data_IF_514023042589
#
_entry.id   IF_514023042589
#
_cell.length_a   1.000
_cell.length_b   1.000
_cell.length_c   1.000
_cell.angle_alpha   90.00
_cell.angle_beta   90.00
_cell.angle_gamma   90.00
#
_symmetry.space_group_name_H-M   'P 1'
#
loop_
_entity.id
_entity.type
_entity.pdbx_description
1 polymer ?
#
# COMPACT_ATOMS: atom_id res chain seq x y z
N UNK A 1 20.84 -2.63 0.73
CA UNK A 1 19.67 -3.54 0.03
C UNK A 1 18.69 -3.03 0.92
N UNK A 2 18.13 -2.65 2.29
CA UNK A 2 16.77 -2.76 2.88
C UNK A 2 16.65 -1.20 2.49
N UNK A 3 17.68 -0.05 2.17
CA UNK A 3 17.18 1.62 1.87
C UNK A 3 16.51 1.31 0.71
N UNK A 4 17.35 0.63 -0.08
CA UNK A 4 16.83 0.36 -1.62
C UNK A 4 15.48 -0.14 -1.56
N UNK A 5 15.37 -1.17 -1.30
CA UNK A 5 13.68 -1.45 -1.00
C UNK A 5 12.60 -0.88 -0.50
N UNK A 6 12.76 0.21 0.51
CA UNK A 6 12.23 0.92 0.93
C UNK A 6 11.94 1.71 0.09
N UNK A 7 13.09 2.47 -0.65
CA UNK A 7 12.85 3.64 -1.68
C UNK A 7 12.28 3.02 -2.88
N UNK A 8 12.72 1.67 -2.87
CA UNK A 8 11.56 1.30 -4.62
C UNK A 8 9.94 1.57 -4.31
N UNK A 9 9.49 0.58 -2.78
CA UNK A 9 8.16 0.43 -2.37
C UNK A 9 7.75 1.94 -2.46
N UNK A 10 8.19 3.04 -1.71
CA UNK A 10 8.01 4.01 -1.71
C UNK A 10 7.73 5.11 -3.16
N UNK A 11 8.58 4.84 -3.98
CA UNK A 11 8.73 5.36 -5.33
C UNK A 11 7.36 4.25 -6.12
N UNK A 12 7.04 3.28 -5.90
CA UNK A 12 5.68 2.25 -6.14
C UNK A 12 4.71 3.09 -6.00
N UNK A 13 4.76 2.66 -4.73
CA UNK A 13 3.33 3.58 -3.74
C UNK A 13 3.40 5.24 -4.58
N UNK A 14 4.00 6.00 -4.89
CA UNK A 14 4.09 7.02 -5.10
C UNK A 14 3.44 7.02 -6.92
N UNK A 15 3.91 5.90 -7.60
CA UNK A 15 3.80 5.46 -9.17
C UNK A 15 2.16 5.28 -8.97
N UNK A 16 2.02 4.63 -8.04
CA UNK A 16 0.66 4.10 -7.90
C UNK A 16 -0.53 5.41 -7.70
N UNK A 17 0.20 6.26 -7.02
CA UNK A 17 -0.94 7.60 -6.46
C UNK A 17 -0.92 8.22 -7.29
N UNK A 18 0.52 8.54 -8.43
CA UNK A 18 0.58 9.32 -9.35
C UNK A 18 -1.22 8.74 -10.68
N UNK A 19 -0.80 7.29 -11.17
CA UNK A 19 -1.61 6.76 -11.12
C UNK A 19 -3.45 6.39 -10.36
N UNK A 20 -3.78 6.98 -9.77
CA UNK A 20 -4.92 7.90 -8.85
C UNK A 20 -5.41 6.70 -8.17
N UNK A 21 -4.64 5.50 -7.97
CA UNK A 21 -4.89 5.22 -6.33
C UNK A 21 -4.44 5.32 -5.38
N UNK A 22 -5.62 5.76 -4.74
CA UNK A 22 -6.16 6.03 -3.13
C UNK A 22 -4.70 5.41 -2.00
N UNK A 23 -4.42 5.86 -0.80
CA UNK A 23 -3.63 5.08 -0.23
C UNK A 23 -4.35 3.92 1.01
N UNK A 24 -5.94 4.20 0.36
CA UNK A 24 -6.70 3.01 1.22
C UNK A 24 -7.07 2.43 0.30
N UNK A 25 -7.31 2.38 -0.97
CA UNK A 25 -7.12 1.14 -2.07
C UNK A 25 -5.81 0.08 -1.85
N UNK A 26 -4.50 1.39 -2.05
CA UNK A 26 -3.01 0.20 -1.83
C UNK A 26 -3.01 -0.60 -0.64
N UNK A 27 -3.81 0.09 0.46
CA UNK A 27 -3.52 -0.59 1.49
C UNK A 27 -4.37 -2.10 1.71
N UNK A 28 -5.86 -1.54 1.14
CA UNK A 28 -6.40 -2.96 0.85
C UNK A 28 -6.11 -4.11 -0.10
N UNK A 29 -5.54 -3.78 -0.71
CA UNK A 29 -5.17 -4.75 -1.66
C UNK A 29 -3.19 -4.89 -1.37
N UNK A 30 -2.86 -4.47 -0.69
CA UNK A 30 -1.46 -5.08 0.47
C UNK A 30 -2.08 -5.88 1.44
N UNK A 31 -3.43 -5.82 1.66
CA UNK A 31 -3.77 -6.32 3.26
C UNK A 31 -3.10 -5.22 4.27
N UNK A 32 -2.76 -4.30 4.36
CA UNK A 32 -2.31 -3.65 5.44
C UNK A 32 -3.24 -2.26 6.04
N UNK A 33 -2.98 -1.60 6.50
CA UNK A 33 -3.49 -0.16 7.22
C UNK A 33 -3.49 1.16 6.34
N UNK A 34 -4.19 1.92 5.79
CA UNK A 34 -4.18 3.34 5.35
C UNK A 34 -2.63 3.83 5.88
N UNK A 35 -2.42 3.63 7.18
CA UNK A 35 -1.42 4.70 8.03
C UNK A 35 -0.50 3.37 8.03
N UNK A 36 -0.32 2.37 7.12
CA UNK A 36 1.09 1.52 7.06
C UNK A 36 1.41 2.47 5.58
N UNK A 37 0.71 2.27 4.91
CA UNK A 37 0.56 2.72 3.50
C UNK A 37 1.26 4.18 3.35
N UNK A 38 0.74 4.94 4.52
CA UNK A 38 1.76 6.49 4.83
C UNK A 38 2.88 6.52 5.13
N UNK A 39 3.25 5.03 5.94
CA UNK A 39 4.24 5.05 6.77
C UNK A 39 5.28 4.38 6.08
N UNK A 40 5.25 4.05 4.98
CA UNK A 40 5.74 3.00 3.57
C UNK A 40 5.84 4.09 2.51
N UNK A 41 5.20 5.03 2.13
CA UNK A 41 5.41 6.27 1.47
C UNK A 41 6.84 7.30 1.98
N UNK A 42 6.23 8.02 3.25
CA UNK A 42 7.21 8.40 3.89
C UNK A 42 8.54 7.85 4.57
N UNK A 43 8.71 6.50 4.15
CA UNK A 43 9.94 5.81 4.69
C UNK A 43 10.20 6.13 5.89
N UNK A 44 9.33 6.02 6.77
CA UNK A 44 8.90 6.21 8.11
C UNK A 44 8.86 4.98 8.59
N UNK A 45 8.98 3.54 7.88
CA UNK A 45 9.16 2.18 8.44
C UNK A 45 9.78 1.71 7.69
N UNK A 46 10.93 0.51 8.94
CA UNK A 46 11.73 -0.36 8.15
C UNK A 46 10.47 -1.91 7.91
N UNK A 47 9.87 -2.22 7.25
CA UNK A 47 10.18 -3.45 6.13
C UNK A 47 10.99 -4.42 6.49
N UNK A 48 10.45 -5.48 6.97
CA UNK A 48 11.52 -6.59 6.74
C UNK A 48 11.84 -7.06 5.24
N UNK A 49 13.42 -7.38 4.51
CA UNK A 49 13.78 -7.53 3.35
C UNK A 49 12.65 -8.59 2.81
N UNK A 50 11.51 -9.57 3.32
CA UNK A 50 10.86 -10.76 3.04
C UNK A 50 9.44 -9.61 2.83
N UNK A 51 9.29 -9.26 3.86
CA UNK A 51 7.83 -7.81 3.91
C UNK A 51 7.99 -7.34 2.57
N UNK A 52 9.25 -6.53 2.36
CA UNK A 52 9.27 -5.47 1.29
C UNK A 52 9.53 -6.13 -0.28
N UNK A 53 9.83 -7.42 -0.12
CA UNK A 53 10.35 -8.38 -0.85
C UNK A 53 8.62 -8.64 -1.56
N UNK A 54 7.38 -9.51 -0.65
CA UNK A 54 6.40 -9.23 -0.94
C UNK A 54 5.43 -8.64 -1.07
N UNK A 55 5.74 -7.35 -0.39
CA UNK A 55 5.10 -6.14 -0.94
C UNK A 55 5.13 -5.52 -2.42
N UNK A 56 6.43 -5.65 -2.56
CA UNK A 56 7.21 -5.56 -4.04
C UNK A 56 6.60 -6.15 -5.18
N UNK A 57 6.08 -7.80 -4.82
CA UNK A 57 5.76 -8.67 -5.79
C UNK A 57 4.10 -8.19 -5.60
N UNK A 58 3.46 -8.38 -4.74
CA UNK A 58 2.24 -7.56 -4.61
C UNK A 58 2.07 -6.01 -5.44
N UNK A 59 2.45 -5.28 -5.58
CA UNK A 59 2.51 -4.15 -6.17
C UNK A 59 3.20 -4.04 -7.89
N UNK A 60 3.87 -4.96 -7.86
CA UNK A 60 4.41 -5.54 -9.31
C UNK A 60 3.13 -6.57 -9.40
N UNK A 61 2.39 -7.20 -8.93
CA UNK A 61 1.18 -7.84 -9.47
C UNK A 61 0.06 -7.07 -9.88
N UNK A 62 0.09 -6.05 -8.99
CA UNK A 62 -0.94 -5.03 -9.44
C UNK A 62 -0.74 -4.18 -10.65
N UNK A 63 0.58 -4.10 -10.88
CA UNK A 63 1.58 -2.85 -12.25
C UNK A 63 1.07 -4.06 -12.86
N UNK A 64 1.46 -5.58 -13.26
CA UNK A 64 1.56 -6.38 -14.30
C UNK A 64 -0.18 -6.65 -14.32
N UNK A 65 -1.00 -6.62 -13.24
CA UNK A 65 -2.36 -6.79 -13.81
C UNK A 65 -3.00 -5.54 -14.35
N UNK A 66 -2.61 -3.95 -14.18
CA UNK A 66 -2.40 -3.33 -14.83
C UNK A 66 -2.15 -3.16 -16.30
N UNK A 67 -1.20 -3.75 -16.52
CA UNK A 67 -0.68 -3.68 -17.84
C UNK A 67 -1.46 -4.81 -18.71
N UNK A 68 -1.75 -6.10 -17.89
CA UNK A 68 -2.55 -7.06 -18.68
C UNK A 68 -3.95 -6.72 -19.04
N UNK A 69 -4.81 -5.51 -18.18
CA UNK A 69 -6.03 -4.82 -18.45
C UNK A 69 -5.52 -3.86 -19.54
N UNK A 70 -4.55 -3.37 -19.47
CA UNK A 70 -4.69 -2.43 -20.73
C UNK A 70 -4.31 -3.48 -21.79
N UNK A 71 -3.83 -4.66 -22.05
CA UNK A 71 -3.00 -5.19 -23.28
C UNK A 71 -4.10 -6.22 -23.78
N UNK A 72 -5.01 -6.88 -22.58
CA UNK A 72 -6.36 -7.96 -23.09
C UNK A 72 -7.26 -7.34 -23.56
N UNK A 73 -7.34 -6.07 -23.64
CA UNK A 73 -8.99 -5.40 -24.36
C UNK A 73 -8.12 -4.97 -25.42
N UNK A 74 -6.75 -5.46 -26.09
CA UNK A 74 -6.55 -4.98 -27.71
C UNK A 74 -6.43 -5.93 -28.78
N UNK A 75 -6.89 -7.63 -28.06
CA UNK A 75 -6.61 -8.93 -28.37
C UNK A 75 -7.59 -9.79 -28.83
N UNK A 76 -8.93 -9.30 -28.51
CA UNK A 76 -10.68 -10.03 -28.50
C UNK A 76 -11.57 -9.66 -29.44
N UNK A 77 -11.16 -8.80 -30.81
CA UNK A 77 -11.84 -8.45 -31.62
C UNK A 77 -11.07 -8.77 -33.51
N UNK A 78 -11.34 -10.13 -33.55
CA UNK A 78 -10.98 -10.57 -34.48
C UNK A 78 -11.88 -12.12 -35.29
N UNK A 79 -13.21 -11.26 -36.03
CA UNK A 79 -13.63 -12.31 -36.92
C UNK A 79 -14.94 -12.72 -36.89
N UNK A 80 -16.09 -12.29 -37.09
CA UNK A 80 -17.28 -12.53 -38.34
C UNK A 80 -17.81 -11.34 -39.29
N UNK A 81 -17.00 -11.66 -40.62
CA UNK A 81 -17.56 -11.26 -41.73
C UNK A 81 -18.97 -11.54 -41.81
N UNK A 82 -19.56 -10.00 -41.84
CA UNK A 82 -20.72 -10.34 -43.02
C UNK A 82 -21.05 -8.87 -43.13
N UNK A 83 -21.20 -8.02 -44.59
CA UNK A 83 -22.05 -7.77 -45.42
C UNK A 83 -22.47 -6.35 -44.85
N UNK A 84 -22.08 -5.22 -45.67
CA UNK A 84 -23.16 -4.83 -46.18
C UNK A 84 -23.49 -3.21 -45.45
N UNK A 85 -23.54 -1.63 -46.35
CA UNK A 85 -24.00 -0.51 -46.04
C UNK A 85 -23.63 0.50 -45.03
N UNK A 86 -22.85 1.00 -45.36
CA UNK A 86 -22.74 2.47 -45.15
C UNK A 86 -23.70 3.39 -44.18
N UNK A 87 -22.14 3.68 -43.29
CA UNK A 87 -22.14 4.87 -42.39
C UNK A 87 -21.28 5.75 -41.59
N UNK A 88 -20.93 6.85 -41.94
CA UNK A 88 -19.55 7.83 -41.53
C UNK A 88 -18.95 7.26 -39.66
N UNK A 89 -18.58 6.76 -39.44
CA UNK A 89 -17.49 6.15 -38.29
C UNK A 89 -17.96 7.50 -37.15
N UNK A 90 -18.79 8.00 -36.40
CA UNK A 90 -19.17 8.49 -35.52
C UNK A 90 -18.32 7.78 -34.05
N UNK A 91 -16.53 7.58 -34.25
CA UNK A 91 -15.98 7.20 -33.09
C UNK A 91 -16.43 7.82 -32.17
N UNK A 92 -16.62 6.66 -30.88
CA UNK A 92 -17.35 7.32 -29.54
C UNK A 92 -16.98 8.20 -28.69
N UNK A 93 -17.64 9.27 -27.86
CA UNK A 93 -16.75 10.48 -27.23
C UNK A 93 -15.76 9.89 -26.71
N UNK A 94 -15.68 8.92 -26.10
CA UNK A 94 -14.35 7.95 -26.03
C UNK A 94 -13.17 7.89 -26.66
N UNK A 95 -13.55 8.01 -27.58
CA UNK A 95 -12.04 7.37 -28.57
C UNK A 95 -11.66 8.65 -28.85
N UNK A 96 -12.83 9.97 -29.06
CA UNK A 96 -12.29 10.92 -29.41
C UNK A 96 -11.55 11.72 -28.04
N UNK A 97 -11.81 11.42 -26.80
CA UNK A 97 -11.18 11.60 -26.05
C UNK A 97 -9.78 11.00 -25.72
N UNK A 98 -9.65 9.78 -25.75
CA UNK A 98 -8.32 8.75 -25.87
C UNK A 98 -7.67 9.81 -26.97
N UNK A 99 -7.87 9.89 -28.14
CA UNK A 99 -7.31 10.27 -29.15
C UNK A 99 -6.63 11.97 -28.85
N UNK A 100 -6.92 12.90 -27.92
CA UNK A 100 -6.59 14.12 -27.80
C UNK A 100 -5.68 13.78 -26.63
N UNK A 101 -5.72 13.00 -25.87
CA UNK A 101 -4.90 12.50 -24.94
C UNK A 101 -3.60 11.90 -25.52
N UNK A 102 -3.44 11.16 -26.37
CA UNK A 102 -2.34 10.44 -26.79
C UNK A 102 -1.66 11.07 -27.72
N UNK A 103 -2.20 12.24 -28.10
CA UNK A 103 -2.07 13.45 -29.54
C UNK A 103 -1.41 14.30 -28.46
N UNK A 104 -1.25 14.53 -27.58
CA UNK A 104 -0.69 16.00 -26.51
C UNK A 104 0.33 15.12 -25.19
N UNK A 105 -0.07 14.13 -25.03
CA UNK A 105 0.60 13.51 -23.95
C UNK A 105 0.24 13.79 -22.83
N UNK A 106 -1.12 13.99 -22.18
CA UNK A 106 -1.15 14.71 -21.39
C UNK A 106 -2.57 13.30 -20.55
N UNK A 107 -2.09 13.60 -19.02
CA UNK A 107 -2.60 12.74 -18.15
C UNK A 107 -3.88 13.08 -17.84
N UNK A 108 -4.60 12.30 -17.51
CA UNK A 108 -5.88 12.23 -17.26
C UNK A 108 -6.45 13.28 -16.01
N UNK A 109 -5.69 13.33 -15.21
CA UNK A 109 -5.58 14.26 -14.26
C UNK A 109 -5.81 16.04 -14.64
N UNK A 110 -4.87 15.96 -16.02
CA UNK A 110 -4.59 17.49 -15.99
C UNK A 110 -5.78 17.76 -16.59
N UNK A 111 -6.65 16.58 -17.35
CA UNK A 111 -8.14 16.91 -18.19
C UNK A 111 -9.04 17.40 -16.70
N UNK A 112 -8.76 16.63 -15.67
CA UNK A 112 -9.89 16.43 -14.55
C UNK A 112 -9.83 17.78 -14.21
N UNK A 113 -8.59 18.85 -13.94
CA UNK A 113 -8.26 19.98 -12.98
C UNK A 113 -8.79 21.31 -14.00
N UNK A 114 -8.73 20.66 -15.34
CA UNK A 114 -8.97 21.84 -16.80
C UNK A 114 -10.39 21.85 -16.79
N UNK A 115 -10.77 20.65 -16.40
CA UNK A 115 -12.38 20.50 -17.27
C UNK A 115 -13.10 20.67 -15.92
N UNK A 116 -12.47 20.77 -14.47
CA UNK A 116 -13.50 20.89 -13.21
C UNK A 116 -14.28 19.80 -13.27
N UNK A 117 -14.11 18.38 -14.43
CA UNK A 117 -14.63 17.23 -13.90
C UNK A 117 -14.43 16.11 -13.09
N UNK A 118 -14.54 15.17 -12.55
CA UNK A 118 -13.81 14.41 -11.67
C UNK A 118 -13.39 13.41 -12.41
N UNK A 119 -12.07 13.16 -11.80
CA UNK A 119 -10.98 12.37 -12.39
C UNK A 119 -11.84 10.70 -12.63
N UNK A 120 -12.57 10.57 -11.51
CA UNK A 120 -13.32 9.30 -11.61
C UNK A 120 -14.37 9.30 -12.96
N UNK A 121 -15.17 10.16 -13.21
CA UNK A 121 -15.76 10.62 -15.06
C UNK A 121 -15.07 10.23 -15.80
N UNK A 122 -13.95 11.42 -16.00
CA UNK A 122 -12.76 11.63 -17.35
C UNK A 122 -12.83 9.48 -17.25
N UNK A 123 -12.13 8.82 -16.20
CA UNK A 123 -12.23 7.45 -16.33
C UNK A 123 -13.15 6.44 -16.66
N UNK A 124 -14.07 6.53 -16.66
CA UNK A 124 -15.34 6.12 -16.91
C UNK A 124 -15.72 6.50 -17.83
N UNK A 125 -15.50 7.66 -18.91
CA UNK A 125 -15.05 8.13 -20.11
C UNK A 125 -14.28 7.14 -21.10
N UNK A 126 -12.87 7.15 -20.30
CA UNK A 126 -12.30 6.93 -21.27
C UNK A 126 -11.99 5.12 -21.40
N UNK A 127 -12.93 4.57 -20.43
CA UNK A 127 -12.69 2.70 -20.19
C UNK A 127 -14.13 2.41 -20.82
N UNK A 128 -14.62 3.21 -21.30
CA UNK A 128 -16.02 3.20 -22.41
C UNK A 128 -17.08 2.66 -21.39
N UNK A 129 -16.70 2.89 -19.91
CA UNK A 129 -18.13 2.79 -19.10
C UNK A 129 -19.10 3.73 -19.07
N UNK A 130 -18.71 5.10 -19.72
CA UNK A 130 -19.23 5.95 -20.01
C UNK A 130 -19.08 6.49 -21.72
N UNK A 131 -19.85 5.86 -22.30
CA UNK A 131 -19.67 5.93 -23.59
C UNK A 131 -20.51 7.03 -24.19
N UNK A 132 -21.66 7.61 -23.52
CA UNK A 132 -22.80 8.59 -23.79
C UNK A 132 -22.37 9.45 -22.80
N UNK A 133 -21.34 10.73 -22.26
CA UNK A 133 -21.45 11.48 -21.37
C UNK A 133 -22.59 12.91 -21.45
N UNK A 134 -23.23 13.23 -19.90
CA UNK A 134 -24.16 14.05 -20.40
C UNK A 134 -23.61 15.49 -21.38
N UNK A 135 -24.20 16.42 -22.05
CA UNK A 135 -23.99 17.35 -22.64
C UNK A 135 -23.08 18.17 -22.08
N UNK A 136 -23.68 18.35 -21.24
CA UNK A 136 -22.81 19.59 -20.12
C UNK A 136 -21.79 19.02 -19.70
N UNK A 137 -20.93 17.81 -19.25
CA UNK A 137 -20.07 16.94 -19.12
C UNK A 137 -19.11 16.93 -20.47
N UNK A 138 -19.62 16.88 -21.49
CA UNK A 138 -18.74 16.98 -22.59
C UNK A 138 -18.32 18.22 -22.79
N UNK A 139 -19.11 19.29 -22.98
CA UNK A 139 -18.75 20.54 -22.95
C UNK A 139 -17.94 20.96 -21.89
N UNK A 140 -17.80 20.76 -20.13
CA UNK A 140 -16.79 21.23 -19.74
C UNK A 140 -15.33 20.35 -19.60
N UNK A 141 -15.47 18.98 -20.62
CA UNK A 141 -14.10 18.48 -20.92
C UNK A 141 -13.25 19.12 -22.28
N UNK A 142 -14.30 19.56 -23.30
CA UNK A 142 -14.02 20.75 -24.51
C UNK A 142 -13.04 21.90 -23.97
N UNK A 143 -13.96 22.41 -23.32
CA UNK A 143 -13.25 24.13 -22.41
C UNK A 143 -12.26 23.54 -21.73
N UNK A 144 -12.37 22.44 -21.07
CA UNK A 144 -10.97 22.21 -20.28
C UNK A 144 -9.85 22.02 -21.32
N UNK A 145 -9.87 20.85 -22.15
CA UNK A 145 -9.19 20.32 -23.20
C UNK A 145 -8.21 21.85 -23.72
N UNK A 146 -9.52 22.64 -24.66
CA UNK A 146 -9.10 23.97 -24.66
C UNK A 146 -8.36 24.98 -24.11
N UNK A 147 -8.33 25.04 -23.01
CA UNK A 147 -7.63 25.61 -21.93
C UNK A 147 -5.95 25.53 -21.65
N UNK A 148 -6.23 23.76 -21.72
CA UNK A 148 -4.78 23.25 -21.90
C UNK A 148 -3.83 23.28 -22.94
N UNK A 149 -4.59 23.21 -24.84
CA UNK A 149 -3.67 23.60 -25.65
C UNK A 149 -3.59 24.82 -25.73
N UNK A 150 -4.41 26.03 -24.57
CA UNK A 150 -3.98 27.49 -24.76
C UNK A 150 -2.68 27.62 -23.82
N UNK A 151 -2.39 26.91 -23.18
CA UNK A 151 -0.95 27.03 -22.04
C UNK A 151 -0.01 26.51 -22.54
N UNK A 152 -0.03 25.08 -23.82
CA UNK A 152 1.62 24.64 -23.99
C UNK A 152 1.46 24.73 -25.59
N UNK A 153 2.42 25.42 -26.12
CA UNK A 153 3.39 25.43 -27.54
C UNK A 153 4.68 24.76 -27.52
N UNK A 154 3.84 23.27 -28.05
CA UNK A 154 5.40 22.56 -28.08
C UNK A 154 6.90 22.28 -27.00
N UNK A 155 6.89 20.83 -26.64
CA UNK A 155 7.98 20.78 -26.36
C UNK A 155 8.42 19.07 -26.49
N UNK A 156 9.25 18.31 -27.34
CA UNK A 156 9.09 17.32 -27.32
C UNK A 156 10.50 16.44 -26.11
N UNK A 157 10.48 15.09 -26.54
CA UNK A 157 10.75 14.35 -25.17
C UNK A 157 12.35 14.54 -24.96
N UNK A 158 12.44 14.22 -23.43
CA UNK A 158 13.69 13.29 -22.95
C UNK A 158 13.66 12.62 -22.30
N UNK A 159 14.38 11.25 -22.06
CA UNK A 159 14.33 9.79 -21.46
C UNK A 159 15.89 10.39 -20.58
N UNK A 160 16.24 10.43 -19.40
CA UNK A 160 17.54 9.93 -18.95
C UNK A 160 17.50 9.02 -17.83
N UNK A 161 18.61 7.80 -18.00
CA UNK A 161 18.83 6.61 -17.61
C UNK A 161 19.63 6.75 -16.04
N UNK A 162 19.53 6.59 -14.99
CA UNK A 162 20.73 7.16 -13.84
C UNK A 162 20.82 5.70 -13.22
N UNK A 163 22.33 4.77 -13.60
CA UNK A 163 22.73 4.17 -12.32
C UNK A 163 23.18 4.69 -11.25
N UNK A 164 22.95 4.06 -10.18
CA UNK A 164 23.57 4.42 -9.14
C UNK A 164 23.77 2.62 -8.11
N UNK A 165 24.90 3.42 -8.15
CA UNK A 165 26.27 1.96 -7.28
C UNK A 165 25.83 1.70 -6.19
N UNK A 166 25.96 0.39 -5.38
CA UNK A 166 25.37 -0.42 -4.57
C UNK A 166 26.66 -0.10 -3.11
N UNK A 167 26.38 0.10 -1.89
CA UNK A 167 26.50 0.21 -1.27
C UNK A 167 25.52 -0.47 0.53
N UNK A 168 26.30 -1.22 0.87
CA UNK A 168 25.12 -1.77 1.63
C UNK A 168 24.71 -1.22 3.19
N UNK A 169 23.61 -0.85 3.73
CA UNK A 169 23.57 -0.26 4.99
C UNK A 169 23.04 -1.29 6.35
N UNK A 170 23.86 -1.45 7.10
CA UNK A 170 23.84 -1.54 8.37
C UNK A 170 22.46 -0.89 8.63
N UNK A 171 21.32 -2.07 9.14
CA UNK A 171 19.88 -1.26 9.96
C UNK A 171 20.18 -0.83 11.34
N UNK A 172 19.75 0.36 11.62
CA UNK A 172 19.81 1.11 13.07
C UNK A 172 18.76 0.15 14.14
N UNK A 173 19.07 0.15 15.28
CA UNK A 173 19.19 -0.77 16.38
C UNK A 173 18.17 -0.51 16.77
N UNK A 174 16.95 0.52 17.24
CA UNK A 174 16.01 0.96 17.75
C UNK A 174 14.54 1.57 17.49
N UNK A 175 14.46 0.82 15.78
CA UNK A 175 13.20 1.02 15.54
C UNK A 175 12.11 0.36 15.68
N UNK A 176 11.08 0.73 15.42
CA UNK A 176 9.38 0.26 15.75
C UNK A 176 9.31 -0.26 14.13
N UNK A 177 8.91 -1.01 14.33
CA UNK A 177 8.27 -2.13 13.40
C UNK A 177 6.76 -2.26 13.53
N UNK A 178 5.62 -1.93 12.74
CA UNK A 178 4.74 -2.34 12.42
C UNK A 178 3.67 -3.14 11.23
N UNK A 179 2.03 -2.98 11.17
CA UNK A 179 1.54 -2.98 10.47
C UNK A 179 1.88 -4.42 9.76
N UNK A 180 2.37 -5.20 9.88
CA UNK A 180 2.72 -6.81 9.72
C UNK A 180 1.45 -7.26 10.15
N UNK A 181 0.45 -7.70 8.65
CA UNK A 181 -0.25 -8.91 8.56
C UNK A 181 -0.30 -10.54 9.82
N UNK A 182 -1.12 -10.59 10.57
CA UNK A 182 -1.29 -11.09 11.76
C UNK A 182 -1.43 -13.14 10.72
N UNK A 183 -0.46 -13.10 10.21
CA UNK A 183 -0.22 -14.61 9.58
C UNK A 183 0.85 -15.47 10.16
N UNK A 184 0.56 -16.76 10.30
CA UNK A 184 1.50 -17.93 10.46
C UNK A 184 2.89 -16.95 9.41
N UNK A 185 3.19 -17.58 8.75
CA UNK A 185 4.08 -17.47 8.03
C UNK A 185 5.11 -16.08 8.20
N UNK A 186 4.07 -14.63 8.46
CA UNK A 186 4.87 -13.59 9.02
C UNK A 186 5.00 -13.44 10.58
N UNK A 187 4.72 -14.13 11.15
CA UNK A 187 4.85 -14.31 12.75
C UNK A 187 6.13 -15.38 12.93
N UNK A 188 6.54 -16.16 11.89
CA UNK A 188 7.73 -16.89 11.51
C UNK A 188 8.95 -16.32 11.62
N UNK A 189 9.04 -14.91 10.27
CA UNK A 189 9.76 -13.90 10.21
C UNK A 189 10.12 -12.98 10.83
N UNK A 190 9.04 -13.18 12.58
CA UNK A 190 9.60 -12.06 13.30
C UNK A 190 11.26 -12.42 14.01
N UNK A 191 11.66 -11.25 14.60
CA UNK A 191 13.47 -11.82 15.02
C UNK A 191 12.48 -12.87 16.79
N UNK A 192 13.69 -13.57 16.87
CA UNK A 192 13.49 -14.77 17.86
C UNK A 192 14.29 -14.03 18.93
N UNK A 193 13.99 -12.47 19.44
CA UNK A 193 14.83 -11.35 20.32
C UNK A 193 13.90 -10.84 21.76
N UNK A 194 13.88 -10.59 22.62
CA UNK A 194 13.70 -10.33 23.05
C UNK A 194 12.72 -8.66 23.19
N UNK A 195 11.43 -8.52 23.45
CA UNK A 195 11.07 -6.92 23.06
C UNK A 195 9.91 -6.84 23.35
N UNK A 196 9.27 -5.54 22.66
CA UNK A 196 7.48 -5.37 22.78
C UNK A 196 6.92 -5.68 21.61
N UNK A 197 6.02 -6.20 21.92
CA UNK A 197 5.04 -6.41 20.46
C UNK A 197 3.54 -6.10 20.79
N UNK A 198 2.60 -5.26 19.89
CA UNK A 198 1.42 -5.11 20.00
C UNK A 198 0.17 -5.85 18.58
N UNK A 199 -0.51 -6.28 19.03
CA UNK A 199 -1.77 -6.95 18.74
C UNK A 199 -3.16 -6.01 18.39
N UNK A 200 -3.52 -5.63 16.85
CA UNK A 200 -3.93 -4.97 16.57
C UNK A 200 -5.31 -5.55 15.82
N UNK A 201 -6.68 -4.96 15.78
CA UNK A 201 -7.42 -5.06 14.85
C UNK A 201 -7.47 -4.67 13.69
N UNK A 202 -8.87 -4.99 12.87
CA UNK A 202 -8.70 -4.22 11.33
C UNK A 202 -9.09 -3.07 11.17
N UNK A 203 -9.24 -1.99 12.37
CA UNK A 203 -9.07 -0.55 12.32
C UNK A 203 -7.72 -0.14 12.60
N UNK A 204 -6.84 -0.97 12.67
CA UNK A 204 -5.36 -0.77 13.39
C UNK A 204 -5.51 -0.09 14.92
N UNK A 205 -6.43 -0.30 15.43
CA UNK A 205 -6.25 -0.17 17.02
C UNK A 205 -5.65 -1.61 18.21
N UNK A 206 -4.62 -1.30 19.23
CA UNK A 206 -4.39 -2.23 19.68
C UNK A 206 -5.13 -2.71 20.92
N UNK A 207 -5.31 -4.26 20.12
CA UNK A 207 -6.26 -5.22 20.71
C UNK A 207 -5.67 -6.19 22.25
N UNK A 208 -4.34 -6.02 21.93
CA UNK A 208 -3.05 -6.95 23.16
C UNK A 208 -1.72 -5.90 22.91
N UNK A 209 -1.38 -6.20 23.81
CA UNK A 209 0.59 -6.06 23.82
C UNK A 209 1.10 -7.13 25.00
N UNK A 210 2.05 -7.49 24.30
CA UNK A 210 2.54 -8.51 25.69
C UNK A 210 4.56 -7.88 25.46
N UNK A 211 5.11 -8.31 26.18
CA UNK A 211 6.67 -8.14 26.38
C UNK A 211 6.87 -10.04 26.15
N UNK A 212 8.53 -10.26 25.55
CA UNK A 212 9.22 -11.19 26.12
C UNK A 212 9.65 -11.48 24.37
N UNK A 213 9.90 -13.12 24.20
CA UNK A 213 10.29 -13.28 22.87
C UNK A 213 8.92 -13.23 21.53
N UNK A 214 9.62 -11.85 20.87
CA UNK A 214 8.65 -11.76 19.76
C UNK A 214 7.73 -12.49 19.53
N UNK A 215 8.53 -13.62 18.48
CA UNK A 215 8.23 -14.71 17.61
C UNK A 215 7.42 -15.44 18.30
N UNK A 216 8.48 -16.35 19.63
CA UNK A 216 7.77 -16.90 20.25
C UNK A 216 5.90 -17.20 20.89
N UNK A 217 6.01 -15.35 21.65
CA UNK A 217 4.71 -15.27 22.37
C UNK A 217 3.41 -15.11 21.21
N UNK A 218 4.25 -14.28 19.79
CA UNK A 218 3.19 -14.15 18.69
C UNK A 218 2.75 -15.76 18.12
N UNK A 219 3.19 -16.72 18.10
CA UNK A 219 3.25 -18.03 17.83
C UNK A 219 2.12 -18.48 18.64
N UNK A 220 2.48 -18.23 20.04
CA UNK A 220 1.28 -18.91 21.16
C UNK A 220 0.03 -18.18 20.83
N UNK A 221 0.04 -16.70 20.40
CA UNK A 221 -0.96 -15.88 20.44
C UNK A 221 -2.30 -16.69 19.13
N UNK A 222 -1.24 -16.74 18.19
CA UNK A 222 -1.95 -17.30 16.58
C UNK A 222 -2.47 -18.68 17.14
N UNK A 223 -1.98 -19.61 18.06
CA UNK A 223 -2.67 -20.57 18.38
C UNK A 223 -3.96 -20.62 19.04
N UNK A 224 -3.76 -19.59 20.15
CA UNK A 224 -4.72 -18.86 21.16
C UNK A 224 -6.02 -18.52 20.42
N UNK A 225 -7.14 -19.22 21.08
CA UNK A 225 -8.68 -19.03 20.55
C UNK A 225 -8.99 -17.62 20.46
N UNK A 226 -8.82 -16.69 21.34
CA UNK A 226 -8.88 -15.04 21.39
C UNK A 226 -8.39 -14.34 20.07
N UNK A 227 -7.50 -14.77 19.39
CA UNK A 227 -6.73 -14.19 17.91
C UNK A 227 -6.84 -14.91 17.25
N UNK A 228 -7.85 -16.37 16.81
CA UNK A 228 -7.89 -16.69 15.37
C UNK A 228 -8.99 -16.13 14.83
N UNK A 229 -9.56 -14.92 15.34
CA UNK A 229 -10.58 -13.87 14.28
C UNK A 229 -9.98 -12.80 14.16
N UNK A 230 -9.70 -12.85 12.31
CA UNK A 230 -9.24 -11.41 11.84
C UNK A 230 -9.53 -9.73 12.30
N UNK A 231 -10.80 -10.15 12.41
CA UNK A 231 -11.65 -8.97 13.11
C UNK A 231 -10.92 -8.37 14.90
N UNK A 232 -10.14 -9.76 15.35
CA UNK A 232 -9.59 -9.48 16.54
C UNK A 232 -7.90 -8.95 16.54
N UNK A 233 -7.35 -9.73 15.66
CA UNK A 233 -6.16 -9.40 15.22
C UNK A 233 -6.21 -9.99 13.67
N UNK A 234 -5.39 -8.35 12.96
CA UNK A 234 -5.35 -8.37 12.38
C UNK A 234 -3.81 -8.24 11.17
N UNK A 235 -3.35 -6.97 12.11
CA UNK A 235 -1.84 -7.21 12.36
C UNK A 235 -0.98 -6.90 13.45
N UNK A 236 0.25 -6.70 13.07
CA UNK A 236 1.13 -6.83 14.92
C UNK A 236 2.15 -5.48 14.74
N UNK A 237 3.13 -5.54 15.38
CA UNK A 237 4.11 -4.80 15.43
C UNK A 237 4.53 -4.62 16.77
N UNK A 238 6.02 -4.91 16.55
CA UNK A 238 7.26 -4.90 17.68
C UNK A 238 8.71 -4.09 17.33
N UNK A 239 8.91 -3.97 18.51
CA UNK A 239 10.34 -3.05 19.17
C UNK A 239 11.30 -3.97 19.83
N UNK A 240 12.35 -4.02 19.07
CA UNK A 240 13.75 -5.42 19.88
C UNK A 240 13.94 -4.71 20.29
N UNK A 241 14.23 -5.09 21.95
CA UNK A 241 15.23 -4.55 22.80
C UNK A 241 16.25 -5.33 23.39
N UNK A 242 16.88 -6.38 22.52
CA UNK A 242 17.78 -7.18 23.08
C UNK A 242 18.94 -6.85 21.79
N UNK A 243 20.06 -6.35 21.99
CA UNK A 243 21.08 -5.91 21.05
C UNK A 243 22.00 -6.88 20.89
N UNK A 244 22.55 -7.79 21.47
CA UNK A 244 23.31 -8.57 21.98
C UNK A 244 22.54 -10.32 22.77
N UNK A 245 23.40 -11.30 22.66
CA UNK A 245 22.86 -12.12 23.46
C UNK A 245 23.41 -12.50 25.01
N UNK A 246 24.31 -11.65 25.47
CA UNK A 246 24.99 -11.32 27.15
C UNK A 246 23.89 -11.36 27.63
N UNK A 247 24.26 -11.69 29.04
CA UNK A 247 22.88 -12.28 30.36
C UNK A 247 22.90 -10.73 30.61
N UNK A 248 23.66 -9.77 30.11
CA UNK A 248 23.37 -8.34 31.32
C UNK A 248 22.42 -7.66 30.11
N UNK A 249 22.59 -7.99 29.20
CA UNK A 249 21.70 -6.91 27.40
C UNK A 249 20.16 -7.86 27.71
N UNK A 250 19.96 -8.93 27.79
CA UNK A 250 19.11 -9.82 28.20
C UNK A 250 18.13 -9.15 29.28
N UNK A 251 18.72 -9.11 30.72
CA UNK A 251 18.65 -8.72 31.84
C UNK A 251 17.23 -6.88 31.68
N UNK A 252 18.53 -6.03 30.81
CA UNK A 252 18.36 -4.80 30.64
C UNK A 252 17.11 -4.96 29.69
N UNK A 253 17.04 -6.03 28.16
CA UNK A 253 15.94 -6.32 27.59
C UNK A 253 14.70 -6.00 28.14
N UNK A 254 14.89 -7.24 29.27
CA UNK A 254 13.23 -7.45 29.97
C UNK A 254 13.28 -6.48 30.90
N UNK A 255 13.99 -5.48 31.47
CA UNK A 255 13.33 -4.58 32.65
C UNK A 255 12.71 -3.38 31.70
N UNK A 256 13.35 -2.86 30.50
CA UNK A 256 12.53 -1.95 29.11
C UNK A 256 11.70 -2.53 29.20
N UNK A 257 11.75 -4.20 28.19
CA UNK A 257 10.46 -4.14 27.99
C UNK A 257 9.02 -4.64 28.96
N UNK A 258 9.30 -4.69 30.38
CA UNK A 258 8.38 -4.18 31.17
C UNK A 258 7.94 -3.05 31.25
N UNK A 259 8.62 -2.13 31.33
CA UNK A 259 8.50 -0.59 31.47
C UNK A 259 7.51 -0.16 30.18
N UNK A 260 7.99 -0.53 29.08
CA UNK A 260 7.28 0.22 27.90
C UNK A 260 6.13 -0.70 27.96
N UNK A 261 5.76 -2.07 28.25
CA UNK A 261 4.50 -2.73 27.89
C UNK A 261 3.59 -1.79 29.20
N UNK A 262 3.89 -1.88 30.22
CA UNK A 262 2.75 -1.12 30.84
C UNK A 262 2.91 0.50 31.13
N UNK A 263 3.51 1.11 30.05
CA UNK A 263 3.62 2.16 29.92
C UNK A 263 1.94 2.49 28.79
N UNK A 264 2.50 1.15 27.56
CA UNK A 264 1.27 1.26 26.70
C UNK A 264 -0.08 0.95 26.99
N UNK A 265 0.28 -0.17 27.59
CA UNK A 265 -1.00 -0.71 28.39
C UNK A 265 -1.84 0.36 29.32
N UNK A 266 -1.36 1.34 30.16
CA UNK A 266 -1.47 2.66 30.72
C UNK A 266 -2.31 3.68 29.89
N UNK A 267 -1.34 3.78 29.04
CA UNK A 267 -1.58 4.69 27.88
C UNK A 267 -3.14 4.44 27.02
N UNK A 268 -2.88 3.20 27.04
CA UNK A 268 -4.15 2.87 26.05
C UNK A 268 -5.46 2.53 26.91
N UNK A 269 -5.08 2.38 27.94
CA UNK A 269 -6.19 1.94 29.37
C UNK A 269 -7.01 1.19 28.60
N UNK A 270 -8.57 1.22 28.37
CA UNK A 270 -9.45 0.01 28.00
C UNK A 270 -9.48 0.16 26.91
N UNK A 271 -8.56 0.45 25.93
CA UNK A 271 -8.75 0.18 24.53
C UNK A 271 -7.90 -1.04 23.90
N UNK A 272 -6.92 -1.42 25.11
CA UNK A 272 -6.64 -2.66 25.22
C UNK A 272 -7.08 -3.88 25.33
N UNK A 273 -8.33 -4.85 24.99
CA UNK A 273 -9.28 -5.14 25.48
C UNK A 273 -8.86 -7.26 26.03
N UNK A 274 -8.12 -7.64 25.55
CA UNK A 274 -7.75 -8.63 25.65
C UNK A 274 -6.43 -8.47 27.03
N UNK A 275 -5.74 -7.64 26.82
CA UNK A 275 -5.02 -7.53 28.19
C UNK A 275 -5.96 -7.48 29.29
N UNK A 276 -6.70 -7.14 29.39
CA UNK A 276 -7.68 -6.88 30.61
C UNK A 276 -8.53 -8.80 30.83
N UNK A 277 -8.51 -9.06 29.83
CA UNK A 277 -9.36 -10.91 30.04
C UNK A 277 -8.16 -11.68 30.08
N UNK A 278 -7.12 -11.52 29.43
CA UNK A 278 -5.87 -12.75 29.33
C UNK A 278 -4.65 -12.05 30.83
N UNK A 279 -4.94 -11.03 31.90
CA UNK A 279 -3.76 -11.15 32.88
C UNK A 279 -3.59 -12.45 33.46
N UNK A 280 -4.46 -13.62 33.64
CA UNK A 280 -4.23 -14.79 33.99
C UNK A 280 -3.35 -15.66 33.33
N UNK A 281 -4.20 -15.91 32.40
CA UNK A 281 -3.08 -16.82 31.49
C UNK A 281 -1.68 -17.07 30.62
N UNK A 282 -0.99 -15.85 30.74
CA UNK A 282 0.06 -15.66 30.28
C UNK A 282 1.45 -14.89 31.09
N UNK A 283 1.34 -15.06 32.03
CA UNK A 283 2.23 -14.43 32.77
C UNK A 283 2.98 -15.55 33.69
N UNK A 284 4.32 -15.50 33.16
CA UNK A 284 5.86 -16.43 33.43
C UNK A 284 5.86 -17.68 33.52
N UNK A 285 5.75 -17.99 32.21
CA UNK A 285 7.08 -19.10 31.52
C UNK A 285 7.87 -18.04 30.49
#
# INVERSE_FOLDING_TARGET
>A
MAIQLRTQVAEMINTLQENGWSQANIAEELGVSQAYVSLLKYKRIQTSLIIANSIIERLQSIFSQYEITTAENEDEISESESGDDNAEDIGTFSDWLNAQIVQNSWKPNQIADASGVSLITIRFILSGRTSNPQSATRGKIEKGIQSLLSLNPQSEGVVQDVQVESTAPVAPEDEIIAGIPFLRDEIERAPNKKGVYAIHDRRGYPVYVGKGNIRTRLLKHAEHRAFLDSRVANNFSYIVLQKSDTVEDIADANREALRLEKLIVKFCGNTILLNKQLVEDLSDE
#
